data_IF_276485651802
#
_entry.id   IF_276485651802
#
_cell.length_a   1.000
_cell.length_b   1.000
_cell.length_c   1.000
_cell.angle_alpha   90.00
_cell.angle_beta   90.00
_cell.angle_gamma   90.00
#
_symmetry.space_group_name_H-M   'P 1'
#
loop_
_entity.id
_entity.type
_entity.pdbx_description
1 polymer ?
#
# COMPACT_ATOMS: atom_id res chain seq x y z
N UNK A 1 4.70 6.47 36.30
CA UNK A 1 3.55 6.63 35.76
C UNK A 1 4.15 7.18 34.38
N UNK A 2 4.09 6.46 33.36
CA UNK A 2 5.11 6.63 32.17
C UNK A 2 3.94 7.65 31.17
N UNK A 3 4.51 8.32 30.72
CA UNK A 3 3.93 9.19 29.10
C UNK A 3 3.79 8.06 28.15
N UNK A 4 4.09 6.62 28.46
CA UNK A 4 3.93 5.58 27.05
C UNK A 4 2.63 5.40 26.86
N UNK A 5 1.12 5.79 27.64
CA UNK A 5 0.01 5.63 27.38
C UNK A 5 -0.88 6.34 26.89
N UNK A 6 -0.11 7.48 26.61
CA UNK A 6 -0.82 9.13 25.27
C UNK A 6 -0.62 8.90 24.61
N UNK A 7 0.16 7.71 23.42
CA UNK A 7 0.29 7.69 22.36
C UNK A 7 0.11 6.45 21.83
N UNK A 8 -0.50 5.58 22.56
CA UNK A 8 -1.66 4.70 21.89
C UNK A 8 -3.04 4.73 22.20
N UNK A 9 -3.60 6.24 22.08
CA UNK A 9 -5.00 6.22 21.46
C UNK A 9 -4.94 7.81 20.79
N UNK A 10 -4.09 8.06 19.78
CA UNK A 10 -3.89 9.28 18.75
C UNK A 10 -5.28 8.67 18.02
N UNK A 11 -6.56 9.10 17.57
CA UNK A 11 -7.41 8.94 16.37
C UNK A 11 -7.18 10.17 15.52
N UNK A 12 -6.97 9.92 14.59
CA UNK A 12 -7.46 11.56 13.56
C UNK A 12 -9.00 11.50 12.95
N UNK A 13 -9.54 12.59 13.41
CA UNK A 13 -11.04 12.93 12.48
C UNK A 13 -10.30 13.64 11.74
N UNK A 14 -11.00 13.60 10.17
CA UNK A 14 -10.75 14.72 9.52
C UNK A 14 -12.00 14.10 8.90
N UNK A 15 -12.05 15.61 7.99
CA UNK A 15 -13.67 16.14 6.72
C UNK A 15 -13.05 16.34 5.78
N UNK A 16 -13.95 15.36 5.27
CA UNK A 16 -13.54 16.00 3.56
C UNK A 16 -14.87 16.32 2.45
N UNK A 17 -15.18 16.64 1.29
CA UNK A 17 -16.23 17.17 0.67
C UNK A 17 -16.77 15.69 0.57
N UNK A 18 -16.15 14.89 0.26
CA UNK A 18 -16.45 13.47 -0.42
C UNK A 18 -15.88 12.22 1.03
N UNK A 19 -16.24 11.62 0.26
CA UNK A 19 -15.01 9.72 1.04
C UNK A 19 -13.89 9.69 0.90
N UNK A 20 -13.35 10.04 -0.72
CA UNK A 20 -12.08 9.79 -0.84
C UNK A 20 -11.63 11.10 -0.44
N UNK A 21 -11.62 12.11 0.01
CA UNK A 21 -10.93 13.02 0.38
C UNK A 21 -10.76 13.18 1.77
N UNK A 22 -12.13 12.64 2.40
CA UNK A 22 -12.07 12.40 3.73
C UNK A 22 -11.09 11.25 4.12
N UNK A 23 -11.07 10.19 3.43
CA UNK A 23 -10.05 9.36 3.70
C UNK A 23 -8.75 9.53 3.39
N UNK A 24 -8.24 10.43 2.45
CA UNK A 24 -7.46 10.65 1.82
C UNK A 24 -6.17 11.49 3.08
N UNK A 25 -7.26 12.74 3.68
CA UNK A 25 -6.70 13.93 4.65
C UNK A 25 -6.34 13.05 5.48
N UNK A 26 -7.62 11.96 6.03
CA UNK A 26 -7.17 11.44 7.30
C UNK A 26 -5.78 10.41 7.22
N UNK A 27 -5.67 9.53 6.49
CA UNK A 27 -4.29 8.60 5.91
C UNK A 27 -2.79 9.45 5.76
N UNK A 28 -2.88 11.12 5.31
CA UNK A 28 -1.98 11.83 5.17
C UNK A 28 -1.54 12.28 6.68
N UNK A 29 -2.30 12.48 7.25
CA UNK A 29 -2.61 12.89 8.49
C UNK A 29 -2.08 12.49 10.06
N UNK A 30 -1.99 10.67 9.00
CA UNK A 30 -1.31 9.67 9.96
C UNK A 30 -0.02 9.09 9.46
N UNK A 31 0.30 10.32 8.55
CA UNK A 31 1.87 10.05 8.22
C UNK A 31 1.96 9.08 6.75
N UNK A 32 1.28 9.04 6.25
CA UNK A 32 0.59 7.87 5.06
C UNK A 32 1.30 9.34 3.67
N UNK A 33 2.30 9.04 2.75
CA UNK A 33 2.15 9.48 1.75
C UNK A 33 1.82 9.38 0.81
N UNK A 34 1.26 10.01 -0.19
CA UNK A 34 1.31 9.70 -1.63
C UNK A 34 2.00 9.04 -2.52
N UNK A 35 2.47 7.83 -3.21
CA UNK A 35 3.20 7.06 -3.88
C UNK A 35 3.14 7.99 -4.89
N UNK A 36 4.93 8.22 -5.09
CA UNK A 36 5.00 8.72 -6.90
C UNK A 36 5.13 7.94 -7.75
N UNK A 37 4.85 8.47 -8.98
CA UNK A 37 4.66 7.29 -9.68
C UNK A 37 6.31 6.67 -10.62
N UNK A 38 7.29 7.48 -10.18
CA UNK A 38 8.56 6.97 -10.47
C UNK A 38 8.88 6.28 -9.67
N UNK A 39 8.54 5.69 -8.50
CA UNK A 39 8.85 4.94 -7.05
C UNK A 39 7.58 3.67 -7.71
N UNK A 40 7.70 2.51 -6.99
CA UNK A 40 6.70 1.03 -6.90
C UNK A 40 5.86 1.13 -6.17
N UNK A 41 4.71 0.36 -6.56
CA UNK A 41 3.60 -0.26 -5.60
C UNK A 41 3.84 -1.78 -5.99
N UNK A 42 3.93 -2.09 -4.30
CA UNK A 42 4.53 -3.52 -4.34
C UNK A 42 3.16 -4.49 -3.53
N UNK A 43 2.22 -5.37 -4.56
CA UNK A 43 1.47 -5.98 -3.85
C UNK A 43 1.52 -7.54 -3.50
N UNK A 44 1.44 -8.38 -2.58
CA UNK A 44 1.23 -9.55 -2.08
C UNK A 44 0.02 -9.95 -1.54
N UNK A 45 -0.77 -10.29 -2.05
CA UNK A 45 -1.89 -11.19 -1.47
C UNK A 45 -2.04 -12.74 -2.14
N UNK A 46 -2.50 -13.26 -1.20
CA UNK A 46 -2.77 -14.90 -1.34
C UNK A 46 -3.94 -15.36 -1.51
N UNK A 47 -5.14 -14.72 -1.25
CA UNK A 47 -6.53 -14.63 -1.33
C UNK A 47 -6.79 -14.43 -3.22
N UNK A 48 -8.27 -15.18 -3.73
CA UNK A 48 -8.40 -14.94 -5.23
C UNK A 48 -9.04 -13.69 -4.77
N UNK A 49 -10.31 -13.66 -3.94
CA UNK A 49 -10.59 -12.27 -3.21
C UNK A 49 -10.08 -11.21 -3.30
N UNK A 50 -9.24 -11.02 -2.92
CA UNK A 50 -8.12 -9.81 -2.11
C UNK A 50 -7.48 -9.46 -4.16
N UNK A 51 -7.61 -10.47 -4.36
CA UNK A 51 -6.32 -10.02 -6.08
C UNK A 51 -7.66 -9.19 -6.86
N UNK A 52 -9.36 -9.82 -6.28
CA UNK A 52 -10.38 -9.30 -7.43
C UNK A 52 -10.45 -7.71 -6.78
N UNK A 53 -10.28 -8.14 -5.40
CA UNK A 53 -10.44 -6.00 -4.88
C UNK A 53 -9.59 -4.92 -5.14
N UNK A 54 -8.37 -5.81 -5.38
CA UNK A 54 -7.24 -4.57 -5.77
C UNK A 54 -7.08 -4.53 -7.42
N UNK A 55 -7.75 -5.43 -8.13
CA UNK A 55 -7.79 -5.26 -9.73
C UNK A 55 -7.82 -3.67 -10.13
N UNK A 56 -9.26 -3.50 -9.80
CA UNK A 56 -9.22 -1.76 -10.58
C UNK A 56 -8.47 -0.61 -10.02
N UNK A 57 -8.24 -0.61 -8.88
CA UNK A 57 -6.89 0.02 -8.07
C UNK A 57 -5.49 -0.03 -8.71
N UNK A 58 -5.10 -1.55 -9.31
CA UNK A 58 -3.97 -1.87 -10.07
C UNK A 58 -4.39 -1.07 -10.99
N UNK A 59 -5.57 -1.39 -12.04
CA UNK A 59 -5.62 -0.73 -13.18
C UNK A 59 -5.41 1.16 -13.44
N UNK A 60 -6.04 1.35 -12.55
CA UNK A 60 -5.82 3.04 -12.17
C UNK A 60 -4.26 3.29 -12.07
N UNK A 61 -3.70 2.57 -11.01
CA UNK A 61 -1.92 3.16 -10.85
C UNK A 61 -1.18 2.77 -12.37
N UNK A 62 -1.80 1.80 -12.97
CA UNK A 62 -0.94 1.65 -13.83
C UNK A 62 -1.35 2.71 -14.92
N UNK A 63 -2.70 3.12 -15.52
CA UNK A 63 -3.40 4.54 -16.34
C UNK A 63 -2.31 5.07 -15.74
N UNK A 64 -1.80 5.48 -14.30
CA UNK A 64 -1.67 6.86 -13.91
C UNK A 64 0.43 6.85 -14.44
N UNK A 65 0.76 5.59 -14.55
CA UNK A 65 2.22 5.42 -14.93
C UNK A 65 3.10 4.70 -13.96
N UNK A 66 2.11 4.23 -12.96
CA UNK A 66 3.10 3.89 -11.84
C UNK A 66 4.16 2.37 -12.05
N UNK A 67 5.06 2.09 -11.65
CA UNK A 67 5.40 0.80 -11.90
C UNK A 67 4.56 -0.23 -10.58
N UNK A 68 4.21 -0.97 -11.09
CA UNK A 68 3.68 -2.32 -10.23
C UNK A 68 4.23 -3.39 -9.92
N UNK A 69 4.91 -3.79 -8.48
CA UNK A 69 5.35 -5.02 -8.26
C UNK A 69 4.63 -5.99 -7.75
N UNK A 70 4.48 -7.09 -7.73
CA UNK A 70 3.85 -8.12 -7.22
C UNK A 70 4.73 -9.42 -7.15
N UNK A 71 4.27 -10.27 -5.66
CA UNK A 71 5.26 -11.93 -5.94
C UNK A 71 4.21 -12.59 -6.66
N UNK A 72 4.78 -13.64 -7.01
CA UNK A 72 4.57 -14.17 -8.18
C UNK A 72 2.63 -14.80 -8.40
N UNK A 73 2.37 -15.18 -7.39
CA UNK A 73 0.75 -15.59 -8.07
C UNK A 73 0.17 -14.43 -7.94
N UNK A 74 0.60 -13.48 -7.38
CA UNK A 74 -0.23 -11.95 -7.42
C UNK A 74 -0.01 -11.20 -8.81
N UNK A 75 1.56 -11.20 -9.21
CA UNK A 75 2.10 -11.10 -10.82
C UNK A 75 1.21 -11.73 -11.58
N UNK A 76 1.12 -13.04 -11.80
CA UNK A 76 0.28 -13.58 -12.60
C UNK A 76 -0.90 -13.40 -12.85
N UNK A 77 -1.88 -12.96 -11.93
CA UNK A 77 -2.90 -12.45 -11.91
C UNK A 77 -3.12 -11.04 -12.67
N UNK A 78 -2.27 -9.96 -12.25
CA UNK A 78 -2.12 -8.72 -12.82
C UNK A 78 -2.48 -8.61 -14.25
N UNK A 79 -1.18 -9.76 -14.11
CA UNK A 79 -0.59 -9.97 -15.80
C UNK A 79 -1.90 -10.26 -16.94
N UNK A 80 -2.32 -11.63 -16.50
CA UNK A 80 -3.33 -12.10 -17.09
C UNK A 80 -4.80 -11.02 -17.37
N UNK A 81 -4.87 -10.12 -16.47
CA UNK A 81 -5.92 -8.85 -16.46
C UNK A 81 -5.65 -8.10 -17.30
N UNK A 82 -4.24 -8.03 -17.94
CA UNK A 82 -3.83 -6.58 -18.17
C UNK A 82 -3.31 -5.78 -17.86
N UNK A 83 -2.59 -5.62 -16.91
CA UNK A 83 -2.09 -4.64 -15.79
C UNK A 83 -0.88 -5.34 -15.77
N UNK A 84 0.00 -4.76 -16.06
CA UNK A 84 1.55 -4.80 -16.50
C UNK A 84 2.56 -4.68 -15.20
N UNK A 85 2.79 -5.77 -14.45
CA UNK A 85 3.47 -6.12 -13.34
C UNK A 85 4.99 -7.05 -13.48
N UNK A 86 5.35 -6.55 -12.47
CA UNK A 86 6.89 -7.25 -12.60
C UNK A 86 7.06 -8.34 -11.19
N UNK A 87 7.57 -9.75 -11.53
CA UNK A 87 7.01 -10.38 -9.85
C UNK A 87 8.32 -10.35 -9.29
N UNK A 88 8.20 -9.88 -7.89
CA UNK A 88 9.42 -10.28 -7.12
C UNK A 88 9.59 -11.43 -6.29
N UNK A 89 10.51 -11.62 -5.98
CA UNK A 89 10.62 -12.62 -4.84
C UNK A 89 10.50 -12.76 -3.57
N UNK A 90 9.78 -13.75 -2.75
CA UNK A 90 9.51 -13.94 -1.29
C UNK A 90 11.16 -13.55 -0.67
N UNK A 91 10.67 -13.14 0.48
CA UNK A 91 11.89 -13.21 1.77
C UNK A 91 12.53 -14.23 1.55
N UNK A 92 12.50 -15.73 1.24
CA UNK A 92 13.15 -16.82 1.60
C UNK A 92 13.09 -17.27 0.32
N UNK A 93 13.16 -16.45 -0.86
CA UNK A 93 13.69 -17.25 -2.55
C UNK A 93 14.96 -16.26 -2.74
N UNK A 94 15.85 -16.75 -3.28
CA UNK A 94 16.80 -16.07 -4.15
C UNK A 94 17.14 -14.54 -3.01
N UNK A 95 17.81 -14.64 -2.01
CA UNK A 95 17.97 -13.78 -0.68
C UNK A 95 18.90 -12.84 -1.49
N UNK A 96 19.74 -13.35 -2.41
CA UNK A 96 20.83 -12.56 -3.08
C UNK A 96 20.31 -11.82 -4.56
N UNK A 97 19.01 -11.87 -4.99
CA UNK A 97 18.92 -11.59 -6.25
C UNK A 97 18.09 -9.99 -5.91
N UNK A 98 18.84 -9.52 -7.04
CA UNK A 98 18.19 -7.36 -7.04
C UNK A 98 16.74 -7.55 -6.90
N UNK A 99 15.87 -8.39 -7.49
CA UNK A 99 14.35 -8.41 -7.43
C UNK A 99 13.96 -9.29 -6.38
N UNK A 100 14.85 -9.68 -4.85
CA UNK A 100 14.20 -10.08 -3.62
C UNK A 100 13.55 -8.98 -3.16
N UNK A 101 12.02 -9.11 -2.65
CA UNK A 101 11.53 -7.92 -2.00
C UNK A 101 12.09 -7.35 -0.55
N UNK A 102 12.73 -7.87 0.32
CA UNK A 102 13.59 -7.35 1.24
C UNK A 102 14.78 -6.68 0.66
N UNK A 103 15.29 -6.68 -0.55
CA UNK A 103 17.01 -6.24 -1.63
C UNK A 103 15.99 -4.67 -1.36
N UNK A 104 14.75 -4.81 -2.16
CA UNK A 104 14.11 -3.90 -2.84
C UNK A 104 13.50 -3.21 -1.85
N UNK A 105 13.28 -3.22 -0.57
CA UNK A 105 12.76 -2.58 0.66
C UNK A 105 14.05 -2.06 1.34
N UNK A 106 15.05 -2.40 1.26
CA UNK A 106 16.02 -2.04 1.88
C UNK A 106 16.80 -0.80 0.73
N UNK A 107 16.35 -0.94 -0.37
CA UNK A 107 16.88 0.17 -1.48
C UNK A 107 15.68 1.01 -1.69
N UNK A 108 14.47 0.99 -0.96
CA UNK A 108 13.49 2.15 -0.89
C UNK A 108 12.95 2.22 -2.34
N UNK A 109 12.94 0.89 -3.03
CA UNK A 109 12.48 0.44 -4.86
C UNK A 109 11.05 0.84 -4.24
N UNK A 110 9.88 1.05 -3.03
CA UNK A 110 8.67 1.36 -2.92
C UNK A 110 8.25 2.44 -2.31
N UNK A 111 7.25 2.86 -2.88
CA UNK A 111 6.55 4.00 -1.84
C UNK A 111 5.26 3.54 -1.49
N UNK A 112 4.60 2.35 -1.68
CA UNK A 112 3.59 1.53 -1.13
C UNK A 112 3.93 0.41 -1.19
N UNK A 113 3.46 -0.41 -0.05
CA UNK A 113 3.39 -1.80 0.37
C UNK A 113 1.95 -2.19 0.62
N UNK A 114 1.21 -3.18 -0.31
CA UNK A 114 -0.19 -3.63 0.39
C UNK A 114 0.30 -5.41 0.33
N UNK A 115 0.16 -5.62 1.70
CA UNK A 115 0.31 -7.12 1.98
C UNK A 115 -0.87 -7.49 2.76
N UNK A 116 -1.45 -8.53 1.95
CA UNK A 116 -2.70 -8.61 2.23
C UNK A 116 -2.66 -10.43 2.94
N UNK A 117 -2.43 -10.71 4.44
CA UNK A 117 -2.28 -11.93 5.04
C UNK A 117 -3.07 -12.72 4.55
N UNK A 118 -2.18 -14.11 4.46
CA UNK A 118 -2.97 -15.46 3.96
C UNK A 118 -2.71 -16.32 5.46
N UNK A 119 -3.47 -16.72 5.45
CA UNK A 119 -3.37 -17.81 6.85
C UNK A 119 -3.16 -19.33 6.77
N UNK A 120 -2.54 -19.81 5.58
CA UNK A 120 -2.53 -21.21 5.11
C UNK A 120 -1.34 -22.00 5.71
N UNK A 121 -0.17 -20.99 5.48
CA UNK A 121 1.21 -21.72 5.74
C UNK A 121 2.41 -21.31 6.91
N UNK A 122 2.90 -21.80 7.53
CA UNK A 122 4.07 -21.13 8.34
C UNK A 122 5.14 -20.17 7.65
N UNK A 123 5.77 -20.67 6.30
CA UNK A 123 6.31 -19.97 5.41
C UNK A 123 5.32 -18.93 4.80
N UNK A 124 4.34 -18.69 4.27
CA UNK A 124 3.36 -17.18 4.05
C UNK A 124 3.12 -16.27 5.42
N UNK A 125 2.99 -17.31 6.43
CA UNK A 125 3.10 -16.42 7.39
C UNK A 125 4.42 -15.87 7.79
N UNK A 126 5.55 -16.19 8.04
CA UNK A 126 6.91 -15.89 8.60
C UNK A 126 7.21 -14.74 7.01
N UNK A 127 6.92 -15.12 5.48
CA UNK A 127 7.19 -14.40 4.50
C UNK A 127 6.76 -13.29 4.85
N UNK A 128 5.37 -12.89 5.00
CA UNK A 128 4.03 -12.09 5.14
C UNK A 128 4.99 -11.09 6.47
N UNK A 129 5.00 -11.84 7.74
CA UNK A 129 6.09 -10.91 8.42
C UNK A 129 7.32 -10.23 8.06
N UNK A 130 7.85 -10.83 7.30
CA UNK A 130 9.14 -10.21 7.33
C UNK A 130 8.81 -9.34 6.17
N UNK A 131 8.42 -9.20 5.15
CA UNK A 131 7.58 -7.82 4.11
C UNK A 131 6.63 -7.03 5.10
N UNK A 132 6.13 -6.93 6.06
CA UNK A 132 5.72 -5.91 6.82
C UNK A 132 6.30 -5.56 8.09
N UNK A 133 7.48 -6.11 8.38
CA UNK A 133 8.35 -5.53 9.54
C UNK A 133 9.57 -5.04 8.72
N UNK A 134 9.88 -5.54 7.49
CA UNK A 134 10.78 -4.30 6.76
C UNK A 134 10.26 -3.34 5.90
N UNK A 135 8.63 -3.21 6.23
CA UNK A 135 8.15 -2.36 5.29
C UNK A 135 8.13 -1.04 6.60
N UNK A 136 8.05 -1.32 7.66
CA UNK A 136 7.57 -0.51 8.99
C UNK A 136 9.06 0.24 9.28
N UNK A 137 10.19 -1.14 9.40
CA UNK A 137 12.08 -0.59 9.32
C UNK A 137 12.39 0.61 8.58
N UNK A 138 11.80 0.49 7.48
CA UNK A 138 11.96 1.86 6.71
C UNK A 138 11.51 2.61 6.31
N UNK A 139 10.29 2.88 6.89
CA UNK A 139 9.48 3.53 7.04
C UNK A 139 8.34 4.22 5.31
N UNK A 140 8.35 2.87 4.73
CA UNK A 140 7.53 2.42 4.02
C UNK A 140 5.75 1.83 3.92
N UNK A 141 5.01 3.36 3.50
CA UNK A 141 3.71 3.09 4.02
C UNK A 141 3.64 1.37 3.55
N UNK A 142 2.77 1.06 4.66
CA UNK A 142 2.09 -0.21 4.63
C UNK A 142 0.53 -0.70 4.90
N UNK A 143 -0.05 -1.37 3.49
CA UNK A 143 -1.98 -1.64 3.86
C UNK A 143 -1.72 -3.29 4.23
N UNK A 144 -2.36 -3.27 4.68
CA UNK A 144 -3.04 -4.92 4.91
C UNK A 144 -4.35 -5.39 4.73
N UNK A 145 -4.92 -4.59 4.66
CA UNK A 145 -6.41 -4.50 3.79
C UNK A 145 -6.84 -4.30 2.78
N UNK A 146 -7.67 -4.84 1.82
CA UNK A 146 -7.39 -4.97 0.48
C UNK A 146 -8.74 -3.85 0.29
N UNK A 147 -9.61 -3.92 0.77
CA UNK A 147 -10.93 -2.64 0.81
C UNK A 147 -9.91 -1.54 0.56
N UNK A 148 -9.04 -1.25 2.01
CA UNK A 148 -8.45 -0.03 2.41
C UNK A 148 -7.67 0.72 1.36
N UNK A 149 -6.55 -0.38 0.60
CA UNK A 149 -5.80 -0.32 -0.14
C UNK A 149 -6.40 0.24 -1.76
N UNK A 150 -7.70 -0.67 -1.50
CA UNK A 150 -8.54 0.00 -2.69
C UNK A 150 -9.09 1.35 -2.82
N UNK A 151 -9.80 1.56 -1.99
CA UNK A 151 -10.12 3.16 -1.70
C UNK A 151 -8.78 4.03 -1.37
N UNK A 152 -8.14 3.58 -0.88
CA UNK A 152 -6.56 4.87 -0.87
C UNK A 152 -6.09 5.19 -2.88
N UNK A 153 -5.91 4.03 -3.21
CA UNK A 153 -5.47 3.80 -4.44
C UNK A 153 -6.25 4.93 -5.24
N UNK A 154 -7.57 4.23 -5.44
CA UNK A 154 -8.27 5.15 -5.83
C UNK A 154 -8.43 6.66 -5.88
N UNK A 155 -8.53 7.15 -4.59
CA UNK A 155 -8.47 8.89 -3.96
C UNK A 155 -7.66 9.16 -4.23
N UNK A 156 -6.10 8.81 -4.47
CA UNK A 156 -4.96 9.66 -4.74
C UNK A 156 -4.65 9.53 -6.16
N UNK A 157 -5.16 8.54 -7.05
CA UNK A 157 -5.24 8.26 -8.41
C UNK A 157 -6.20 9.36 -8.91
N UNK A 158 -7.81 9.68 -8.61
CA UNK A 158 -8.61 10.43 -8.64
C UNK A 158 -8.39 11.88 -8.81
N UNK A 159 -8.22 12.15 -7.35
CA UNK A 159 -7.49 13.68 -6.45
C UNK A 159 -6.35 14.17 -7.23
N UNK A 160 -6.53 15.35 -7.66
CA UNK A 160 -5.28 16.16 -8.07
C UNK A 160 -4.64 16.58 -6.40
N UNK A 161 -3.16 16.86 -6.18
CA UNK A 161 -2.23 16.85 -5.35
C UNK A 161 -2.68 18.72 -5.16
N UNK A 162 -3.35 19.32 -6.14
CA UNK A 162 -3.84 20.61 -5.65
C UNK A 162 -4.71 21.13 -5.68
N UNK A 163 -5.50 19.60 -5.63
CA UNK A 163 -7.34 19.68 -4.94
C UNK A 163 -7.11 19.22 -3.52
N UNK A 164 -6.15 19.08 -2.61
CA UNK A 164 -6.10 18.63 -1.25
C UNK A 164 -6.28 19.75 -0.42
N UNK A 165 -6.95 20.57 -0.15
CA UNK A 165 -6.84 21.57 0.60
C UNK A 165 -7.09 21.08 1.93
N UNK A 166 -6.68 21.64 2.87
CA UNK A 166 -5.92 21.37 4.35
C UNK A 166 -7.49 22.59 5.02
N UNK A 167 -8.73 22.39 4.93
CA UNK A 167 -9.84 23.44 5.52
C UNK A 167 -9.94 23.40 6.83
N UNK A 168 -10.49 24.19 7.22
CA UNK A 168 -10.60 24.05 9.23
C UNK A 168 -12.08 24.00 9.29
N UNK A 169 -12.42 23.49 10.24
CA UNK A 169 -13.55 23.01 10.82
C UNK A 169 -14.84 24.49 10.08
N UNK A 170 -14.50 25.19 10.19
CA UNK A 170 -15.34 26.52 10.06
C UNK A 170 -15.67 26.32 8.69
N UNK A 171 -15.03 25.91 7.77
CA UNK A 171 -14.93 25.91 6.18
C UNK A 171 -15.71 25.16 5.73
N UNK A 172 -16.01 23.92 6.36
CA UNK A 172 -17.19 22.72 6.35
C UNK A 172 -18.48 23.56 6.55
N UNK A 173 -19.34 24.20 4.98
CA UNK A 173 -20.41 24.06 5.52
C UNK A 173 -21.96 23.10 5.14
#
# INVERSE_FOLDING_TARGET
>A
RGLGDVYKRQEVGCIGDDFSEALLNSMIATGFKIPRPEKGVMFSSGAMKSKVDLLDASRMLFAKGYKIYATAGTAAFLNAHGVSTEAVFWPDERADAENNVMTMIAEHKFDLIVNIPKNHSKRELTNGYKIRRGAIDHNIPLITNARLAGAFIEAFCEMKMEDIQIKSWQEYK
#
